data_IF_142169009278
#
_entry.id   IF_142169009278
#
_cell.length_a   1.000
_cell.length_b   1.000
_cell.length_c   1.000
_cell.angle_alpha   90.00
_cell.angle_beta   90.00
_cell.angle_gamma   90.00
#
_symmetry.space_group_name_H-M   'P 1'
#
loop_
_entity.id
_entity.type
_entity.pdbx_description
1 polymer ?
#
# COMPACT_ATOMS: atom_id res chain seq x y z
N UNK A 1 -10.36 6.72 20.83
CA UNK A 1 -9.16 8.12 19.89
C UNK A 1 -10.29 8.08 18.90
N UNK A 2 -10.30 9.42 18.21
CA UNK A 2 -11.08 9.19 16.93
C UNK A 2 -9.76 9.40 16.20
N UNK A 3 -9.35 8.48 15.06
CA UNK A 3 -8.52 8.24 14.03
C UNK A 3 -8.96 9.62 13.36
N UNK A 4 -7.99 10.45 13.05
CA UNK A 4 -8.10 11.36 11.98
C UNK A 4 -8.62 11.12 10.40
N UNK A 5 -9.55 11.78 9.60
CA UNK A 5 -10.25 11.56 8.69
C UNK A 5 -8.88 10.60 7.41
N UNK A 6 -7.76 11.52 7.36
CA UNK A 6 -6.91 11.20 6.55
C UNK A 6 -6.75 9.86 6.92
N UNK A 7 -6.34 9.47 7.79
CA UNK A 7 -5.54 7.81 8.67
C UNK A 7 -6.80 7.03 7.67
N UNK A 8 -8.23 7.42 7.79
CA UNK A 8 -9.23 6.38 7.58
C UNK A 8 -9.31 6.45 6.02
N UNK A 9 -8.84 7.44 5.23
CA UNK A 9 -8.59 7.64 3.69
C UNK A 9 -7.48 6.38 3.19
N UNK A 10 -6.24 6.10 3.75
CA UNK A 10 -4.98 5.28 3.92
C UNK A 10 -5.23 3.86 4.19
N UNK A 11 -6.11 4.32 5.31
CA UNK A 11 -6.54 2.53 6.01
C UNK A 11 -7.55 1.92 4.73
N UNK A 12 -8.65 2.85 4.22
CA UNK A 12 -9.20 2.13 3.40
C UNK A 12 -8.59 1.90 1.84
N UNK A 13 -7.38 2.34 1.97
CA UNK A 13 -6.96 2.11 0.46
C UNK A 13 -6.25 0.57 0.88
N UNK A 14 -5.30 0.43 1.81
CA UNK A 14 -5.15 -0.45 2.37
C UNK A 14 -5.03 -1.70 2.74
N UNK A 15 -6.64 -1.74 3.20
CA UNK A 15 -7.79 -2.70 3.46
C UNK A 15 -8.08 -2.88 2.06
N UNK A 16 -8.61 -2.49 1.29
CA UNK A 16 -8.78 -2.31 -0.26
C UNK A 16 -7.26 -3.69 -0.65
N UNK A 17 -6.17 -2.99 -1.00
CA UNK A 17 -4.95 -3.99 -1.51
C UNK A 17 -4.73 -4.92 -0.69
N UNK A 18 -4.85 -5.24 0.70
CA UNK A 18 -5.53 -6.74 1.37
C UNK A 18 -5.90 -7.95 1.04
N UNK A 19 -7.09 -7.06 0.14
CA UNK A 19 -8.13 -8.60 -0.09
C UNK A 19 -7.54 -9.00 -1.63
N UNK A 20 -6.48 -8.17 -2.27
CA UNK A 20 -6.10 -8.36 -3.85
C UNK A 20 -5.30 -9.48 -3.77
N UNK A 21 -5.01 -9.84 -2.81
CA UNK A 21 -3.55 -11.20 -2.87
C UNK A 21 -3.64 -11.87 -1.75
N UNK A 22 -2.88 -12.84 -1.39
CA UNK A 22 -2.62 -13.43 -0.24
C UNK A 22 -1.98 -12.93 0.82
N UNK A 23 -2.44 -12.22 1.50
CA UNK A 23 -1.98 -11.39 2.57
C UNK A 23 -1.70 -12.07 3.71
N UNK A 24 -2.71 -13.15 4.08
CA UNK A 24 -2.16 -13.82 5.21
C UNK A 24 -0.87 -14.95 5.15
N UNK A 25 -0.46 -15.15 3.83
CA UNK A 25 0.73 -15.56 3.66
C UNK A 25 1.80 -15.17 3.65
N UNK A 26 1.88 -13.75 2.95
CA UNK A 26 2.68 -12.61 2.94
C UNK A 26 2.88 -12.06 4.36
N UNK A 27 2.19 -11.92 5.17
CA UNK A 27 2.75 -11.66 6.59
C UNK A 27 2.64 -12.78 7.45
N UNK A 28 2.76 -14.01 6.98
CA UNK A 28 3.42 -15.00 7.65
C UNK A 28 4.55 -15.33 7.78
N UNK A 29 5.29 -14.56 6.56
CA UNK A 29 6.85 -14.84 5.98
C UNK A 29 7.55 -13.35 7.31
N UNK A 30 6.89 -12.57 8.16
CA UNK A 30 7.09 -11.31 8.97
C UNK A 30 7.05 -12.33 10.29
N UNK A 31 6.42 -12.98 10.61
CA UNK A 31 5.71 -13.54 11.86
C UNK A 31 7.02 -13.42 13.19
N UNK A 32 7.80 -13.56 12.85
CA UNK A 32 9.05 -13.30 14.06
C UNK A 32 9.82 -12.00 14.13
N UNK A 33 9.06 -10.84 13.44
CA UNK A 33 9.46 -9.73 13.24
C UNK A 33 8.03 -8.68 13.51
N UNK A 34 8.19 -7.84 13.18
CA UNK A 34 7.12 -6.91 13.64
C UNK A 34 6.04 -7.01 12.67
N UNK A 35 4.76 -6.88 13.81
CA UNK A 35 3.30 -7.31 12.30
C UNK A 35 3.00 -6.52 11.93
N UNK A 36 3.52 -5.21 12.03
CA UNK A 36 3.00 -3.60 10.93
C UNK A 36 4.18 -4.38 9.94
N UNK A 37 5.13 -4.89 9.72
CA UNK A 37 5.81 -4.34 8.61
C UNK A 37 5.24 -5.31 7.17
N UNK A 38 4.25 -6.25 6.97
CA UNK A 38 3.86 -6.58 5.75
C UNK A 38 2.81 -5.39 5.32
N UNK A 39 2.24 -4.44 6.32
CA UNK A 39 1.53 -3.57 6.07
C UNK A 39 2.11 -2.31 5.69
N UNK A 40 2.81 -1.89 5.97
CA UNK A 40 4.11 -0.94 5.76
C UNK A 40 4.57 -1.24 4.29
N UNK A 41 4.46 -2.27 4.18
CA UNK A 41 5.25 -2.82 2.46
C UNK A 41 4.80 -2.50 1.57
N UNK A 42 3.08 -2.76 2.03
CA UNK A 42 1.88 -2.78 1.27
C UNK A 42 1.53 -1.03 0.86
N UNK A 43 1.63 -0.64 1.81
CA UNK A 43 1.62 0.62 2.02
C UNK A 43 2.65 1.70 0.96
N UNK A 44 4.04 1.45 1.13
CA UNK A 44 4.93 1.91 0.41
C UNK A 44 5.10 1.27 -1.03
N UNK A 45 4.41 0.23 -1.31
CA UNK A 45 4.38 0.00 -2.53
C UNK A 45 3.74 1.43 -3.27
N UNK A 46 2.06 1.05 -2.84
CA UNK A 46 1.02 1.57 -3.46
C UNK A 46 1.48 3.37 -3.40
N UNK A 47 2.35 3.79 -2.38
CA UNK A 47 2.53 5.32 -2.43
C UNK A 47 3.40 5.38 -3.61
N UNK A 48 4.67 4.61 -3.53
CA UNK A 48 5.58 4.74 -4.64
C UNK A 48 5.40 4.74 -6.09
N UNK A 49 4.49 3.91 -6.34
CA UNK A 49 3.51 3.82 -7.23
C UNK A 49 2.63 4.89 -7.75
N UNK A 50 2.02 5.02 -6.95
CA UNK A 50 1.01 6.60 -7.09
C UNK A 50 2.39 7.80 -7.20
N UNK A 51 3.05 7.95 -6.88
CA UNK A 51 4.29 9.35 -7.09
C UNK A 51 5.19 8.87 -8.20
N UNK A 52 4.54 7.88 -8.89
CA UNK A 52 5.45 7.71 -10.12
C UNK A 52 6.67 7.11 -10.55
N UNK A 53 6.90 6.35 -9.49
CA UNK A 53 8.63 5.79 -8.98
C UNK A 53 8.23 4.94 -10.00
N UNK A 54 9.56 4.36 -10.69
CA UNK A 54 9.73 3.16 -11.12
C UNK A 54 10.00 1.95 -10.56
N UNK A 55 9.73 0.91 -11.07
CA UNK A 55 9.84 -0.65 -10.50
C UNK A 55 11.09 -1.03 -9.79
N UNK A 56 12.33 -0.92 -10.48
CA UNK A 56 14.01 -0.86 -9.98
C UNK A 56 14.03 -0.43 -8.67
N UNK A 57 13.69 0.76 -9.07
CA UNK A 57 13.66 2.29 -7.98
C UNK A 57 12.99 1.62 -6.67
N UNK A 58 11.48 0.94 -6.33
CA UNK A 58 10.84 0.89 -5.41
C UNK A 58 11.43 -0.48 -4.96
N UNK A 59 11.74 -1.86 -5.83
CA UNK A 59 11.99 -2.78 -5.81
C UNK A 59 13.36 -2.35 -5.19
N UNK A 60 14.28 -1.77 -5.19
CA UNK A 60 15.71 -1.26 -4.52
C UNK A 60 15.54 -0.65 -3.36
N UNK A 61 14.64 0.25 -3.09
CA UNK A 61 14.41 0.62 -1.69
C UNK A 61 13.56 0.10 -0.45
N UNK A 62 12.65 -0.91 -1.43
CA UNK A 62 11.64 -2.30 -0.47
C UNK A 62 13.38 -3.32 0.19
N UNK A 63 14.18 -3.57 -0.45
CA UNK A 63 15.20 -4.55 -0.59
C UNK A 63 16.25 -3.73 0.90
N UNK A 64 16.21 -2.46 0.75
CA UNK A 64 16.81 -1.91 1.64
C UNK A 64 16.27 -1.87 2.95
N UNK A 65 14.91 -1.63 2.87
CA UNK A 65 14.20 -1.18 4.13
C UNK A 65 13.99 -3.22 4.58
N UNK A 66 13.62 -3.89 3.73
CA UNK A 66 13.93 -5.34 4.34
C UNK A 66 15.12 -5.42 5.14
N UNK A 67 16.20 -5.32 4.31
CA UNK A 67 17.59 -5.66 4.91
C UNK A 67 17.49 -5.03 6.18
N UNK A 68 17.19 -3.74 6.63
CA UNK A 68 17.77 -3.11 7.53
C UNK A 68 16.73 -3.47 8.56
N UNK A 69 15.95 -4.09 8.45
CA UNK A 69 15.44 -5.41 9.73
C UNK A 69 15.28 -6.42 9.67
N UNK A 70 16.66 -6.60 9.58
CA UNK A 70 17.60 -8.29 9.38
C UNK A 70 16.27 -9.41 8.36
N UNK A 71 15.89 -9.26 7.48
CA UNK A 71 14.90 -9.79 6.85
C UNK A 71 16.14 -9.52 4.88
N UNK A 72 16.25 -11.24 4.76
CA UNK A 72 16.99 -11.09 3.47
C UNK A 72 16.08 -11.83 3.52
N UNK A 73 15.35 -11.04 1.79
CA UNK A 73 15.05 -11.40 0.63
C UNK A 73 15.81 -12.24 -0.09
N UNK A 74 15.64 -13.10 -1.20
CA UNK A 74 16.39 -13.26 -2.29
C UNK A 74 16.10 -12.06 -3.25
N UNK A 75 16.91 -11.24 -3.58
CA UNK A 75 16.67 -10.06 -4.68
C UNK A 75 15.52 -10.46 -5.90
N UNK A 76 15.74 -11.23 -6.25
CA UNK A 76 14.60 -11.75 -7.56
C UNK A 76 13.43 -12.03 -6.98
N UNK A 77 13.00 -12.04 -6.12
CA UNK A 77 11.40 -12.50 -5.32
C UNK A 77 10.62 -10.67 -4.90
N UNK A 78 11.67 -9.84 -4.28
CA UNK A 78 11.37 -8.34 -4.74
C UNK A 78 10.65 -7.83 -5.95
N UNK A 79 11.47 -8.12 -6.53
CA UNK A 79 11.18 -7.13 -8.17
C UNK A 79 10.02 -7.53 -8.83
N UNK A 80 10.05 -9.45 -8.37
CA UNK A 80 8.87 -10.21 -8.78
C UNK A 80 7.46 -9.33 -7.76
N UNK A 81 7.70 -9.58 -7.01
CA UNK A 81 6.78 -8.94 -5.94
C UNK A 81 6.21 -7.90 -6.17
N UNK A 82 7.24 -6.99 -6.54
CA UNK A 82 6.69 -5.16 -6.55
C UNK A 82 5.76 -5.39 -7.94
N UNK A 83 6.77 -6.13 -9.18
CA UNK A 83 6.10 -6.09 -10.01
C UNK A 83 4.44 -7.31 -10.52
N UNK A 84 4.06 -7.98 -9.59
CA UNK A 84 3.18 -8.52 -9.40
C UNK A 84 1.77 -7.76 -8.86
N UNK A 85 2.12 -7.40 -8.00
CA UNK A 85 0.97 -6.20 -7.19
C UNK A 85 0.84 -4.85 -8.10
N UNK A 86 1.66 -4.57 -8.91
CA UNK A 86 1.54 -3.46 -9.40
C UNK A 86 0.24 -3.31 -10.41
N UNK A 87 0.27 -4.43 -11.01
CA UNK A 87 -1.03 -4.78 -11.38
C UNK A 87 -2.02 -5.12 -10.59
N UNK A 88 -1.99 -6.17 -9.72
CA UNK A 88 -2.88 -6.18 -8.77
C UNK A 88 -3.66 -5.27 -8.11
N UNK A 89 -2.97 -4.26 -7.78
CA UNK A 89 -3.16 -2.80 -7.03
C UNK A 89 -2.90 -1.68 -7.99
N UNK A 90 -3.54 -2.17 -8.85
CA UNK A 90 -3.99 -0.70 -9.69
C UNK A 90 -4.88 -0.06 -9.55
N UNK A 91 -6.00 -0.21 -9.26
CA UNK A 91 -7.22 0.63 -8.28
C UNK A 91 -6.56 1.52 -6.86
N UNK A 92 -5.89 0.84 -6.23
CA UNK A 92 -5.43 1.21 -5.06
C UNK A 92 -4.41 2.10 -5.24
N UNK A 93 -3.73 2.02 -6.53
CA UNK A 93 -2.50 3.25 -7.00
C UNK A 93 -3.28 4.77 -7.15
N UNK A 94 -4.22 3.72 -8.20
CA UNK A 94 -5.15 5.11 -8.96
C UNK A 94 -5.87 5.89 -7.62
N UNK A 95 -6.32 5.04 -6.35
CA UNK A 95 -7.07 5.61 -5.55
C UNK A 95 -6.21 6.54 -4.51
N UNK A 96 -5.02 5.79 -4.03
CA UNK A 96 -3.85 6.90 -3.63
C UNK A 96 -3.44 8.14 -4.23
N UNK A 97 -3.22 7.79 -5.29
CA UNK A 97 -2.72 9.14 -6.28
C UNK A 97 -3.63 10.30 -6.52
N UNK A 98 -5.09 9.72 -6.57
CA UNK A 98 -6.36 10.73 -6.44
C UNK A 98 -6.25 11.19 -4.94
N UNK A 99 -6.37 10.24 -3.99
CA UNK A 99 -6.21 11.40 -2.86
C UNK A 99 -5.01 12.27 -2.62
N UNK A 100 -3.49 11.70 -2.96
CA UNK A 100 -2.75 12.92 -3.09
C UNK A 100 -2.98 14.39 -3.62
N UNK A 101 -3.36 14.32 -4.79
CA UNK A 101 -3.83 15.26 -5.12
C UNK A 101 -4.97 16.20 -4.78
N UNK A 102 -5.89 15.71 -3.81
CA UNK A 102 -7.16 16.23 -3.47
C UNK A 102 -6.60 16.62 -2.11
N UNK A 103 -6.08 16.28 -1.68
CA UNK A 103 -5.16 16.92 -0.10
C UNK A 103 -4.41 17.67 -1.12
N UNK A 104 -3.44 17.92 -1.27
CA UNK A 104 -2.19 18.84 -1.75
C UNK A 104 -3.20 20.06 -2.25
N UNK A 105 -5.00 19.54 -3.09
CA UNK A 105 -5.59 21.01 -3.43
C UNK A 105 -6.29 21.59 -2.36
N UNK A 106 -6.59 21.21 -0.88
CA UNK A 106 -7.25 21.12 0.32
C UNK A 106 -8.68 20.88 0.40
N UNK A 107 -9.20 19.93 -0.67
CA UNK A 107 -10.07 19.35 -0.50
C UNK A 107 -10.45 19.00 0.64
N UNK A 108 -11.98 18.51 1.09
CA UNK A 108 -11.99 18.23 2.32
C UNK A 108 -12.65 16.94 2.76
N UNK A 109 -11.75 16.36 3.72
CA UNK A 109 -11.05 15.03 3.94
C UNK A 109 -12.39 13.99 3.72
N UNK A 110 -13.23 14.66 4.44
CA UNK A 110 -14.54 13.28 4.06
C UNK A 110 -15.15 13.33 2.60
N UNK A 111 -14.94 14.29 2.04
CA UNK A 111 -15.48 14.22 0.53
C UNK A 111 -14.27 13.17 -0.52
N UNK A 112 -13.25 13.28 -0.09
CA UNK A 112 -11.89 12.34 -0.67
C UNK A 112 -12.02 11.17 -0.13
N UNK A 113 -12.37 10.83 1.45
CA UNK A 113 -13.04 9.36 2.02
C UNK A 113 -13.61 8.82 1.23
N UNK A 114 -14.82 9.42 0.83
CA UNK A 114 -16.06 9.12 0.23
C UNK A 114 -15.58 8.83 -1.15
N UNK A 115 -14.88 9.44 -2.12
CA UNK A 115 -14.77 9.25 -3.07
C UNK A 115 -13.21 8.04 -3.60
N UNK A 116 -12.81 7.99 -2.21
CA UNK A 116 -11.80 6.72 -2.26
C UNK A 116 -12.58 5.75 -2.25
N UNK A 117 -13.54 5.69 -1.39
CA UNK A 117 -14.73 4.42 -0.67
C UNK A 117 -15.48 4.34 -2.05
N UNK A 118 -16.06 5.03 -2.97
CA UNK A 118 -16.62 5.06 -4.16
C UNK A 118 -15.39 3.91 -5.21
N UNK A 119 -14.63 4.19 -5.18
CA UNK A 119 -13.67 3.97 -6.13
C UNK A 119 -13.20 2.42 -5.95
N UNK A 120 -12.88 2.36 -4.83
CA UNK A 120 -12.65 1.16 -4.47
C UNK A 120 -13.51 0.04 -3.98
N UNK A 121 -14.96 0.23 -4.10
CA UNK A 121 -16.19 -0.52 -3.76
C UNK A 121 -15.62 -2.03 -3.15
N UNK A 122 -15.17 -1.81 -1.58
CA UNK A 122 -15.21 -2.85 -0.96
C UNK A 122 -16.02 -3.22 -0.32
N UNK A 123 -17.08 -4.47 -0.32
CA UNK A 123 -18.25 -5.20 -0.13
C UNK A 123 -17.84 -4.64 2.04
N UNK A 124 -19.08 -4.10 2.33
CA UNK A 124 -18.41 -4.78 4.23
C UNK A 124 -18.86 -6.38 4.09
N UNK A 125 -17.76 -6.56 4.46
CA UNK A 125 -17.31 -7.69 5.36
C UNK A 125 -18.90 -7.84 6.74
#
# INVERSE_FOLDING_TARGET
MNTPIEDQIWDRIITSAKSKFDYESFQAKFKNFNEAIPERIVFHLIVSYASGEEEEYISENLNNELTSIGYQYEDQNVYNFVKKNHEAFSAEIYAAYLAFSLLEEGEEQHKILETVSTLLYVEPK
#
